data_IF_627003581237
#
_entry.id   IF_627003581237
#
_cell.length_a   1.000
_cell.length_b   1.000
_cell.length_c   1.000
_cell.angle_alpha   90.00
_cell.angle_beta   90.00
_cell.angle_gamma   90.00
#
_symmetry.space_group_name_H-M   'P 1'
#
loop_
_entity.id
_entity.type
_entity.pdbx_description
1 polymer ?
#
# COMPACT_ATOMS: atom_id res chain seq x y z
N UNK A 1 20.22 -22.99 1.31
CA UNK A 1 18.85 -22.46 0.45
C UNK A 1 19.87 -22.59 -0.55
N UNK A 2 19.66 -22.56 -2.02
CA UNK A 2 20.33 -22.37 -3.03
C UNK A 2 19.92 -21.08 -3.46
N UNK A 3 20.81 -19.60 -3.06
CA UNK A 3 20.05 -18.31 -3.75
C UNK A 3 20.98 -18.21 -5.02
N UNK A 4 21.68 -19.16 -5.80
CA UNK A 4 22.26 -19.08 -6.71
C UNK A 4 21.87 -19.43 -8.08
N UNK A 5 20.85 -20.75 -7.65
CA UNK A 5 20.23 -21.49 -8.79
C UNK A 5 18.78 -21.34 -8.92
N UNK A 6 18.17 -21.38 -7.42
CA UNK A 6 16.47 -21.27 -7.31
C UNK A 6 16.10 -19.85 -7.25
N UNK A 7 15.07 -19.95 -8.04
CA UNK A 7 14.23 -18.77 -8.90
C UNK A 7 13.61 -18.14 -7.50
N UNK A 8 12.60 -19.57 -6.66
CA UNK A 8 11.84 -18.18 -5.47
C UNK A 8 12.56 -17.29 -4.54
N UNK A 9 13.94 -17.83 -3.81
CA UNK A 9 14.49 -16.88 -2.89
C UNK A 9 14.92 -15.60 -3.81
N UNK A 10 15.15 -15.39 -5.03
CA UNK A 10 15.31 -14.56 -5.87
C UNK A 10 14.33 -13.56 -5.94
N UNK A 11 13.28 -14.06 -6.26
CA UNK A 11 11.70 -13.78 -7.02
C UNK A 11 11.15 -13.55 -5.53
N UNK A 12 11.12 -14.13 -4.18
CA UNK A 12 10.65 -13.19 -2.92
C UNK A 12 11.12 -12.08 -2.21
N UNK A 13 12.86 -11.98 -2.28
CA UNK A 13 13.62 -10.88 -2.18
C UNK A 13 13.24 -9.28 -3.03
N UNK A 14 13.12 -9.75 -4.47
CA UNK A 14 13.09 -8.67 -5.05
C UNK A 14 11.51 -8.29 -4.82
N UNK A 15 10.60 -8.62 -4.98
CA UNK A 15 9.12 -9.09 -4.72
C UNK A 15 8.91 -7.95 -3.35
N UNK A 16 9.52 -8.26 -2.26
CA UNK A 16 9.49 -7.24 -1.19
C UNK A 16 10.38 -6.48 -1.46
N UNK A 17 11.21 -5.88 -1.85
CA UNK A 17 11.80 -4.94 -2.20
C UNK A 17 11.49 -4.11 -3.43
N UNK A 18 11.12 -4.79 -4.35
CA UNK A 18 10.05 -3.71 -5.43
C UNK A 18 9.14 -2.90 -4.31
N UNK A 19 7.92 -3.84 -4.18
CA UNK A 19 7.22 -3.43 -3.69
C UNK A 19 7.29 -2.24 -2.18
N UNK A 20 8.30 -2.45 -1.15
CA UNK A 20 8.73 -1.65 -0.34
C UNK A 20 9.49 -0.21 -1.03
N UNK A 21 9.59 -0.43 -2.62
CA UNK A 21 10.63 0.57 -2.84
C UNK A 21 12.35 0.55 -2.56
N UNK A 22 12.53 -0.14 -1.90
CA UNK A 22 14.47 -0.49 -1.77
C UNK A 22 14.83 -1.08 -3.32
N UNK A 23 15.62 0.05 -3.59
CA UNK A 23 16.63 -0.13 -4.83
C UNK A 23 17.11 -0.99 -4.79
N UNK A 24 17.65 -1.63 -3.37
CA UNK A 24 18.89 -2.57 -3.67
C UNK A 24 18.35 -3.56 -2.50
N UNK A 25 18.69 -4.92 -2.48
CA UNK A 25 18.67 -5.70 -1.61
C UNK A 25 19.16 -6.97 -1.43
N UNK A 26 20.24 -7.08 -0.23
CA UNK A 26 20.72 -8.15 0.11
C UNK A 26 20.21 -9.95 0.39
N UNK A 27 20.58 -10.86 -0.37
CA UNK A 27 20.01 -12.27 -0.03
C UNK A 27 21.53 -13.03 0.33
N UNK A 28 20.94 -13.65 1.22
CA UNK A 28 22.49 -14.66 2.10
C UNK A 28 21.99 -15.63 2.51
N UNK A 29 22.86 -16.72 2.53
CA UNK A 29 22.61 -17.69 3.51
C UNK A 29 24.05 -18.41 3.74
N UNK A 30 24.79 -17.34 4.05
CA UNK A 30 25.83 -17.64 5.19
C UNK A 30 27.45 -18.34 4.10
N UNK A 31 26.62 -18.85 3.24
CA UNK A 31 27.71 -19.62 1.92
C UNK A 31 27.85 -18.92 0.86
N UNK A 32 26.50 -17.85 0.78
CA UNK A 32 26.86 -17.32 -1.11
C UNK A 32 26.15 -15.93 -0.55
N UNK A 33 26.18 -14.79 -0.80
CA UNK A 33 25.93 -13.42 -0.65
C UNK A 33 25.29 -12.49 -1.61
N UNK A 34 24.24 -13.10 -1.74
CA UNK A 34 23.84 -11.90 -3.79
C UNK A 34 23.02 -10.75 -3.21
N UNK A 35 23.68 -9.48 -3.88
CA UNK A 35 23.24 -8.42 -3.77
C UNK A 35 22.25 -8.02 -5.46
N UNK A 36 20.94 -7.45 -5.01
CA UNK A 36 20.20 -7.70 -6.46
C UNK A 36 19.73 -5.97 -6.25
N UNK A 37 19.51 -5.46 -7.68
CA UNK A 37 18.39 -4.28 -7.98
C UNK A 37 17.26 -4.85 -8.11
N UNK A 38 16.32 -4.42 -7.37
CA UNK A 38 15.07 -4.59 -7.48
C UNK A 38 14.07 -3.40 -7.53
N UNK A 39 14.55 -2.74 -8.77
CA UNK A 39 14.55 -1.38 -9.24
C UNK A 39 13.03 -2.17 -10.06
N UNK A 40 13.30 -3.14 -10.61
CA UNK A 40 12.89 -3.77 -11.61
C UNK A 40 11.62 -4.75 -11.55
N UNK A 41 10.26 -4.41 -11.93
CA UNK A 41 9.29 -5.45 -11.73
C UNK A 41 9.52 -6.81 -11.82
N UNK A 42 9.09 -7.54 -10.92
CA UNK A 42 9.66 -9.10 -10.36
C UNK A 42 9.00 -9.72 -10.88
N UNK A 43 8.91 -11.05 -11.81
CA UNK A 43 8.57 -11.69 -12.66
C UNK A 43 8.74 -13.40 -11.91
N UNK A 44 7.37 -14.31 -11.53
CA UNK A 44 7.58 -15.56 -10.86
C UNK A 44 8.99 -16.28 -12.11
N UNK A 45 9.22 -16.01 -13.17
CA UNK A 45 10.09 -16.66 -13.99
C UNK A 45 11.07 -16.35 -14.32
N UNK A 46 11.81 -15.05 -13.81
CA UNK A 46 12.73 -14.49 -13.64
C UNK A 46 13.97 -15.75 -13.24
N UNK A 47 14.66 -15.33 -13.98
CA UNK A 47 16.49 -16.31 -13.57
C UNK A 47 17.04 -15.55 -12.59
N UNK A 48 17.54 -16.25 -11.16
CA UNK A 48 18.14 -15.80 -10.11
C UNK A 48 19.25 -14.28 -10.61
N UNK A 49 19.84 -14.98 -11.67
CA UNK A 49 20.89 -14.10 -12.33
C UNK A 49 20.05 -12.20 -12.63
N UNK A 50 18.59 -11.80 -12.87
CA UNK A 50 17.97 -11.29 -13.31
C UNK A 50 17.82 -10.04 -12.28
N UNK A 51 18.15 -8.38 -12.89
CA UNK A 51 18.82 -7.86 -11.18
C UNK A 51 19.86 -8.06 -10.42
N UNK A 52 20.63 -9.36 -10.06
CA UNK A 52 21.61 -10.05 -9.91
C UNK A 52 22.85 -8.98 -9.93
N UNK A 53 23.32 -8.01 -9.35
CA UNK A 53 24.49 -7.37 -9.08
C UNK A 53 25.45 -7.59 -8.72
N UNK A 54 25.44 -8.55 -7.51
CA UNK A 54 27.24 -8.43 -6.74
C UNK A 54 26.64 -10.26 -6.53
N UNK A 55 27.48 -10.85 -6.88
CA UNK A 55 27.62 -12.57 -6.14
C UNK A 55 28.74 -12.91 -5.20
N UNK A 56 28.92 -12.88 -3.73
CA UNK A 56 30.12 -13.34 -3.39
C UNK A 56 29.61 -14.81 -2.66
N UNK A 57 30.92 -15.71 -2.71
CA UNK A 57 31.25 -16.79 -1.96
C UNK A 57 31.65 -16.65 -0.44
N UNK A 58 31.54 -16.99 0.42
CA UNK A 58 32.38 -16.97 1.90
C UNK A 58 34.04 -17.29 1.51
N UNK A 59 34.39 -17.94 0.52
CA UNK A 59 35.86 -18.13 -0.25
C UNK A 59 36.53 -16.98 -0.59
N UNK A 60 35.60 -15.98 -1.06
CA UNK A 60 35.62 -14.49 -1.68
C UNK A 60 35.83 -13.76 -0.78
N UNK A 61 35.21 -13.33 0.57
CA UNK A 61 35.23 -12.41 1.53
C UNK A 61 36.03 -11.47 2.01
N UNK A 62 37.80 -12.64 1.87
CA UNK A 62 38.57 -12.06 2.61
C UNK A 62 38.85 -11.17 1.08
N UNK A 63 39.28 -11.63 -0.27
CA UNK A 63 39.78 -10.86 -1.49
C UNK A 63 38.94 -9.53 -1.71
N UNK A 64 37.32 -9.59 -1.30
CA UNK A 64 36.43 -8.79 -1.61
C UNK A 64 36.13 -7.96 -0.16
N UNK A 65 36.70 -7.72 0.52
CA UNK A 65 36.19 -7.28 1.84
C UNK A 65 36.02 -6.01 2.10
N UNK A 66 37.24 -5.27 1.64
CA UNK A 66 37.10 -3.69 1.43
C UNK A 66 35.90 -3.31 0.61
N UNK A 67 35.27 -3.81 -0.61
CA UNK A 67 34.27 -3.52 -1.42
C UNK A 67 33.35 -3.62 -0.48
N UNK A 68 32.58 -5.10 0.29
CA UNK A 68 31.57 -5.19 1.21
C UNK A 68 31.35 -4.52 2.09
N UNK A 69 32.45 -3.85 3.09
CA UNK A 69 33.07 -2.96 4.03
C UNK A 69 32.19 -1.47 3.58
N UNK A 70 32.97 -1.36 2.90
CA UNK A 70 32.73 0.39 1.83
C UNK A 70 31.54 0.37 1.56
N UNK A 71 30.20 -0.81 1.41
CA UNK A 71 29.35 -0.72 0.91
C UNK A 71 28.06 -0.89 1.71
N UNK A 72 28.23 -2.16 2.63
CA UNK A 72 27.31 -2.60 3.32
C UNK A 72 27.47 -2.65 4.63
N UNK A 73 28.87 -2.00 5.38
CA UNK A 73 28.45 -1.91 6.43
C UNK A 73 27.82 -0.56 7.18
N UNK A 74 27.69 -1.09 8.36
CA UNK A 74 26.69 0.19 9.24
C UNK A 74 27.10 1.45 8.77
N UNK A 75 28.73 1.64 9.32
CA UNK A 75 29.17 2.89 8.95
C UNK A 75 29.13 3.15 7.11
N UNK A 76 29.07 3.14 6.77
CA UNK A 76 29.10 2.82 5.51
C UNK A 76 27.44 3.55 4.52
N UNK A 77 26.76 2.46 4.93
CA UNK A 77 25.40 2.90 4.94
C UNK A 77 25.39 4.03 5.52
N UNK A 78 24.86 4.29 6.78
CA UNK A 78 24.66 5.90 7.46
C UNK A 78 25.33 6.85 6.70
N UNK A 79 26.43 6.25 6.03
CA UNK A 79 27.52 7.72 5.23
C UNK A 79 26.88 8.00 3.63
N UNK A 80 25.86 7.06 3.69
CA UNK A 80 24.96 6.92 2.13
C UNK A 80 25.88 6.13 0.91
N UNK A 81 26.46 5.43 1.26
CA UNK A 81 27.66 4.89 0.34
C UNK A 81 26.64 3.69 -0.31
N UNK A 82 25.42 3.21 0.17
CA UNK A 82 24.56 2.15 -0.28
C UNK A 82 23.63 3.16 -1.30
N UNK A 83 23.22 4.12 -0.83
CA UNK A 83 22.09 4.90 -1.97
C UNK A 83 23.06 5.27 -2.56
N UNK A 84 24.21 6.20 -2.68
CA UNK A 84 25.09 6.32 -4.18
C UNK A 84 25.32 5.52 -4.95
N UNK A 85 25.29 4.09 -4.59
CA UNK A 85 25.59 2.78 -5.27
C UNK A 85 24.01 2.50 -5.87
N UNK A 86 23.10 2.41 -5.43
CA UNK A 86 21.90 2.42 -6.00
C UNK A 86 21.52 3.45 -6.71
N UNK A 87 22.18 4.66 -6.56
CA UNK A 87 21.83 5.96 -7.81
C UNK A 87 22.97 6.37 -8.78
N UNK A 88 23.94 5.46 -8.80
CA UNK A 88 25.05 5.19 -9.69
C UNK A 88 25.11 4.47 -11.05
N UNK A 89 24.60 2.95 -10.63
CA UNK A 89 24.52 1.91 -11.59
C UNK A 89 23.36 2.39 -12.83
N UNK A 90 22.78 3.71 -12.85
CA UNK A 90 22.03 4.58 -13.44
C UNK A 90 21.37 4.08 -15.16
N UNK A 91 21.85 3.08 -15.65
CA UNK A 91 21.71 2.88 -16.84
C UNK A 91 21.21 1.42 -17.42
N UNK A 92 20.23 1.16 -16.53
CA UNK A 92 19.01 0.31 -17.15
C UNK A 92 17.78 0.16 -18.13
N UNK A 93 17.12 0.62 -18.86
CA UNK A 93 16.39 0.84 -19.08
C UNK A 93 14.94 -0.09 -19.10
N UNK A 94 14.12 0.43 -18.23
CA UNK A 94 12.61 -0.54 -17.78
C UNK A 94 12.40 -0.47 -16.35
N UNK A 95 12.90 0.51 -15.64
CA UNK A 95 12.71 0.72 -14.05
C UNK A 95 11.00 1.22 -14.39
N UNK A 96 10.30 0.35 -13.80
CA UNK A 96 8.61 0.89 -13.40
C UNK A 96 8.71 0.78 -12.18
N UNK A 97 7.74 2.14 -11.63
CA UNK A 97 7.91 2.46 -10.32
C UNK A 97 6.55 1.35 -9.82
N UNK A 98 6.85 0.88 -8.81
CA UNK A 98 5.81 0.06 -7.91
C UNK A 98 3.68 0.88 -8.24
N UNK A 99 4.28 1.87 -7.93
CA UNK A 99 3.03 2.97 -7.86
C UNK A 99 2.19 2.96 -9.88
N UNK A 100 3.50 3.09 -10.15
CA UNK A 100 2.39 3.26 -11.95
C UNK A 100 2.11 1.82 -12.01
N UNK A 101 2.98 0.39 -11.99
CA UNK A 101 2.42 -0.58 -12.22
C UNK A 101 1.33 -1.29 -11.43
N UNK A 102 0.85 -0.66 -10.02
CA UNK A 102 -0.58 -1.08 -9.42
C UNK A 102 -1.60 -0.12 -9.97
N UNK A 103 -1.14 1.21 -10.13
CA UNK A 103 -1.92 1.74 -10.49
C UNK A 103 -2.91 0.96 -11.77
N UNK A 104 -2.08 1.08 -12.85
CA UNK A 104 -2.34 0.21 -14.74
C UNK A 104 -3.14 -1.02 -13.71
N UNK A 105 -2.86 -2.21 -13.20
CA UNK A 105 -3.63 -3.11 -12.63
C UNK A 105 -4.90 -2.64 -12.07
N UNK A 106 -4.91 -1.76 -11.36
CA UNK A 106 -6.17 -0.96 -10.80
C UNK A 106 -7.32 -0.59 -11.77
N UNK A 107 -6.52 0.19 -12.50
CA UNK A 107 -7.51 0.88 -13.67
C UNK A 107 -8.14 -0.05 -14.53
N UNK A 108 -6.89 -1.38 -14.74
CA UNK A 108 -7.20 -2.49 -15.90
C UNK A 108 -9.02 -3.43 -14.85
N UNK A 109 -8.70 -3.34 -13.74
CA UNK A 109 -10.03 -3.71 -12.63
C UNK A 109 -11.27 -2.73 -12.92
N UNK A 110 -11.09 -1.66 -12.78
CA UNK A 110 -11.79 -0.46 -12.97
C UNK A 110 -12.62 -0.88 -14.03
N UNK A 111 -11.97 -1.24 -15.45
CA UNK A 111 -12.19 -0.78 -16.59
C UNK A 111 -12.63 -2.52 -16.89
N UNK A 112 -12.74 -3.63 -16.27
CA UNK A 112 -13.57 -4.77 -16.59
C UNK A 112 -14.98 -4.75 -15.22
N UNK A 113 -14.55 -4.46 -14.16
CA UNK A 113 -15.82 -4.22 -13.38
C UNK A 113 -16.94 -3.11 -13.93
N UNK A 114 -16.40 -2.05 -14.56
CA UNK A 114 -17.39 -1.07 -15.04
C UNK A 114 -18.15 -1.74 -16.16
N UNK A 115 -16.95 -2.53 -17.59
CA UNK A 115 -17.96 -3.11 -18.42
C UNK A 115 -18.96 -4.39 -18.17
N UNK A 116 -18.76 -4.87 -16.97
CA UNK A 116 -19.41 -5.71 -16.60
C UNK A 116 -21.13 -5.67 -16.33
N UNK A 117 -20.01 -4.33 -14.98
CA UNK A 117 -21.47 -4.28 -13.99
C UNK A 117 -22.32 -3.16 -15.21
N UNK A 118 -22.06 -2.44 -15.65
CA UNK A 118 -22.90 -1.70 -16.95
C UNK A 118 -24.11 -2.85 -18.04
N UNK A 119 -23.35 -4.14 -18.13
CA UNK A 119 -23.95 -4.81 -19.17
C UNK A 119 -24.85 -5.73 -17.93
N UNK A 120 -24.72 -6.12 -16.40
CA UNK A 120 -25.41 -6.89 -16.34
C UNK A 120 -26.28 -5.98 -15.23
N UNK A 121 -26.18 -4.97 -15.09
CA UNK A 121 -27.07 -4.01 -14.55
C UNK A 121 -27.53 -2.68 -15.55
N UNK A 122 -28.74 -2.61 -16.26
CA UNK A 122 -28.94 -1.55 -17.05
C UNK A 122 -29.46 -0.58 -16.61
N UNK A 123 -29.71 -0.44 -15.32
CA UNK A 123 -30.44 0.41 -14.75
C UNK A 123 -29.89 1.29 -13.94
N UNK A 124 -28.48 1.41 -13.50
CA UNK A 124 -27.13 1.60 -13.15
C UNK A 124 -27.33 3.10 -13.71
N UNK A 125 -26.90 4.12 -13.16
CA UNK A 125 -27.21 5.79 -13.50
C UNK A 125 -25.33 4.95 -13.70
N UNK A 126 -24.38 6.53 -14.11
CA UNK A 126 -23.47 6.81 -14.67
C UNK A 126 -22.39 6.91 -13.77
N UNK A 127 -23.25 7.80 -12.07
CA UNK A 127 -22.99 7.87 -10.88
C UNK A 127 -22.90 6.86 -10.20
N UNK A 128 -23.70 5.87 -10.40
CA UNK A 128 -23.66 4.72 -9.20
C UNK A 128 -22.83 3.82 -9.61
N UNK A 129 -22.69 3.81 -10.84
CA UNK A 129 -21.50 2.56 -11.76
C UNK A 129 -20.00 3.12 -11.48
N UNK A 130 -19.87 4.35 -11.57
CA UNK A 130 -18.64 5.19 -10.72
C UNK A 130 -18.62 4.37 -9.26
N UNK A 131 -19.55 4.80 -8.26
CA UNK A 131 -19.56 4.63 -6.99
C UNK A 131 -19.49 2.82 -7.00
N UNK A 132 -20.32 2.20 -7.12
CA UNK A 132 -20.13 0.88 -6.83
C UNK A 132 -18.69 -0.07 -7.17
N UNK A 133 -18.12 0.62 -8.80
CA UNK A 133 -17.23 0.14 -9.12
C UNK A 133 -15.86 0.72 -8.13
N UNK A 134 -16.16 1.55 -7.96
CA UNK A 134 -14.72 2.02 -6.86
C UNK A 134 -14.82 1.25 -5.48
N UNK A 135 -16.06 1.02 -4.92
CA UNK A 135 -16.47 0.95 -3.35
C UNK A 135 -16.13 -0.70 -3.68
N UNK A 136 -16.18 -1.58 -4.75
CA UNK A 136 -15.96 -3.00 -4.82
C UNK A 136 -14.73 -3.22 -4.73
N UNK A 137 -13.95 -2.44 -5.81
CA UNK A 137 -12.46 -2.37 -5.56
C UNK A 137 -11.55 -1.89 -4.36
N UNK A 138 -11.82 -0.69 -3.54
CA UNK A 138 -11.70 -0.41 -2.39
C UNK A 138 -11.47 -1.30 -1.29
N UNK A 139 -12.54 -1.85 -1.18
CA UNK A 139 -13.17 -3.10 -0.59
C UNK A 139 -12.20 -4.86 -0.49
N UNK A 140 -11.88 -4.95 -1.76
CA UNK A 140 -11.40 -6.09 -1.93
C UNK A 140 -9.93 -5.33 -1.43
N UNK A 141 -9.15 -4.43 -2.13
CA UNK A 141 -7.51 -3.90 -1.71
C UNK A 141 -7.69 -3.58 0.00
N UNK A 142 -8.83 -3.44 0.64
CA UNK A 142 -9.02 -3.45 1.85
C UNK A 142 -8.98 -4.39 2.68
N UNK A 143 -9.40 -5.60 2.29
CA UNK A 143 -9.03 -6.69 2.54
C UNK A 143 -8.10 -7.80 2.28
N UNK A 144 -7.15 -7.25 0.96
CA UNK A 144 -6.36 -8.38 0.77
C UNK A 144 -4.98 -7.43 1.62
N UNK A 145 -4.88 -6.07 1.85
CA UNK A 145 -4.03 -5.83 2.83
C UNK A 145 -4.08 -5.97 4.47
N UNK A 146 -5.56 -6.81 4.93
CA UNK A 146 -5.74 -7.14 6.13
C UNK A 146 -4.86 -8.56 5.71
N UNK A 147 -5.58 -9.48 4.73
CA UNK A 147 -4.72 -10.64 5.03
C UNK A 147 -3.12 -10.68 5.37
N UNK A 148 -2.40 -10.22 4.23
CA UNK A 148 -0.71 -9.85 4.39
C UNK A 148 -0.11 -8.94 5.81
N UNK A 149 -1.31 -8.64 6.26
CA UNK A 149 -0.59 -7.62 7.71
C UNK A 149 -1.21 -8.71 8.55
N UNK A 150 -1.86 -9.86 8.35
CA UNK A 150 -2.48 -11.04 9.54
C UNK A 150 -3.83 -9.98 10.37
N UNK A 151 -4.10 -9.21 9.91
CA UNK A 151 -5.42 -8.91 10.42
C UNK A 151 -6.98 -9.93 10.39
N UNK A 152 -6.20 -10.18 9.07
CA UNK A 152 -8.05 -10.97 8.33
C UNK A 152 -7.12 -12.49 8.01
N UNK A 153 -7.47 -13.83 8.09
CA UNK A 153 -6.89 -14.92 7.85
C UNK A 153 -7.01 -15.03 6.09
N UNK A 154 -5.29 -15.32 6.16
CA UNK A 154 -4.80 -15.58 4.64
C UNK A 154 -5.55 -16.42 3.83
N UNK A 155 -5.92 -15.35 2.09
CA UNK A 155 -6.44 -16.58 1.63
C UNK A 155 -8.23 -16.57 1.54
N UNK A 156 -8.91 -15.46 2.33
CA UNK A 156 -10.01 -15.88 2.45
C UNK A 156 -10.84 -15.13 0.93
N UNK A 157 -10.37 -14.45 0.37
CA UNK A 157 -10.92 -13.93 -1.12
C UNK A 157 -10.50 -14.71 -2.54
N UNK A 158 -8.84 -15.70 -1.92
CA UNK A 158 -8.81 -16.63 -2.96
C UNK A 158 -9.73 -17.95 -2.65
N UNK A 159 -10.15 -18.38 -1.61
CA UNK A 159 -10.81 -19.21 -1.48
C UNK A 159 -12.15 -19.60 -2.24
N UNK A 160 -12.95 -18.40 -2.96
CA UNK A 160 -14.11 -17.99 -3.65
C UNK A 160 -13.86 -18.76 -5.13
N UNK A 161 -12.19 -18.81 -5.54
CA UNK A 161 -12.24 -19.64 -6.57
C UNK A 161 -12.87 -20.80 -6.47
N UNK A 162 -13.06 -21.87 -5.46
CA UNK A 162 -13.66 -22.94 -5.53
C UNK A 162 -15.36 -23.10 -5.60
N UNK A 163 -15.67 -21.50 -6.22
CA UNK A 163 -17.10 -22.19 -6.77
C UNK A 163 -17.63 -21.17 -7.41
N UNK A 164 -18.63 -21.16 -7.62
CA UNK A 164 -19.82 -20.67 -8.75
C UNK A 164 -20.30 -18.80 -7.98
N UNK A 165 -21.03 -17.77 -8.29
CA UNK A 165 -21.81 -17.14 -7.96
C UNK A 165 -20.71 -15.97 -6.24
N UNK A 166 -19.18 -15.81 -7.20
CA UNK A 166 -18.25 -15.15 -6.64
C UNK A 166 -18.58 -13.99 -5.78
N UNK A 167 -19.38 -13.11 -6.84
CA UNK A 167 -20.02 -11.92 -5.64
C UNK A 167 -20.36 -11.73 -4.71
N UNK A 168 -22.01 -12.68 -4.67
CA UNK A 168 -23.20 -12.90 -3.70
C UNK A 168 -21.51 -13.61 -2.48
N UNK A 169 -20.62 -14.72 -2.39
CA UNK A 169 -19.40 -14.91 -1.78
C UNK A 169 -19.05 -14.36 -1.52
N UNK A 170 -18.39 -13.53 -1.73
CA UNK A 170 -17.64 -12.13 -1.58
C UNK A 170 -18.43 -11.00 -0.87
N UNK A 171 -19.58 -10.74 -0.99
CA UNK A 171 -20.20 -10.01 -0.20
C UNK A 171 -20.66 -10.29 0.83
N UNK A 172 -20.42 -11.44 1.62
CA UNK A 172 -20.44 -12.48 2.82
C UNK A 172 -19.51 -12.19 3.92
N UNK A 173 -17.86 -11.92 2.79
CA UNK A 173 -17.12 -11.74 3.56
C UNK A 173 -17.09 -9.78 3.94
N UNK A 174 -17.79 -9.35 2.63
CA UNK A 174 -17.92 -7.76 3.27
C UNK A 174 -18.57 -7.55 4.37
N UNK A 175 -19.80 -8.13 4.72
CA UNK A 175 -20.73 -8.49 5.35
C UNK A 175 -19.91 -8.57 7.29
N UNK A 176 -19.15 -9.70 7.04
CA UNK A 176 -18.11 -10.10 8.41
C UNK A 176 -17.39 -8.77 9.02
N UNK A 177 -16.97 -8.03 7.53
CA UNK A 177 -15.79 -7.21 7.50
C UNK A 177 -16.42 -5.63 8.05
N UNK A 178 -17.62 -5.59 7.83
CA UNK A 178 -18.62 -4.47 8.62
C UNK A 178 -18.63 -4.98 10.02
N UNK A 179 -18.94 -5.97 10.30
CA UNK A 179 -18.92 -6.09 11.67
C UNK A 179 -17.75 -5.81 12.72
N UNK A 180 -16.54 -5.79 11.87
CA UNK A 180 -15.52 -5.97 13.00
C UNK A 180 -14.69 -4.64 12.52
N UNK A 181 -15.29 -3.56 11.82
CA UNK A 181 -14.33 -2.83 11.31
C UNK A 181 -15.29 -1.45 11.70
N UNK A 182 -16.32 -1.41 11.00
CA UNK A 182 -17.49 -0.45 11.33
C UNK A 182 -16.99 1.08 10.23
N UNK A 183 -16.44 0.84 9.69
CA UNK A 183 -15.36 1.77 9.00
C UNK A 183 -16.00 2.33 7.79
N UNK A 184 -17.34 2.73 7.82
CA UNK A 184 -18.06 3.19 6.69
C UNK A 184 -17.99 2.60 4.89
N UNK A 185 -16.46 1.98 5.03
CA UNK A 185 -16.24 1.22 3.72
C UNK A 185 -17.54 0.36 3.40
N UNK A 186 -17.68 -0.62 4.35
CA UNK A 186 -18.49 -1.43 4.57
C UNK A 186 -20.01 -1.54 5.07
N UNK A 187 -20.54 -0.20 5.21
CA UNK A 187 -21.99 0.23 5.62
C UNK A 187 -22.90 -0.37 4.89
N UNK A 188 -23.23 -1.88 4.61
CA UNK A 188 -24.46 -1.65 3.65
C UNK A 188 -25.97 -1.22 4.26
N UNK A 189 -25.68 -0.62 5.73
CA UNK A 189 -26.89 0.24 6.02
C UNK A 189 -27.60 1.36 5.38
N UNK A 190 -26.60 2.35 5.54
CA UNK A 190 -26.41 3.20 4.67
C UNK A 190 -26.25 3.50 3.04
N UNK A 191 -25.57 2.28 2.65
CA UNK A 191 -25.38 1.79 0.90
C UNK A 191 -26.08 0.69 0.55
N UNK A 192 -26.89 0.84 -0.04
CA UNK A 192 -27.51 -0.80 -0.45
C UNK A 192 -27.27 -1.06 -2.15
N UNK A 193 -26.99 -0.52 -2.95
CA UNK A 193 -27.17 -0.56 -4.27
C UNK A 193 -25.99 -1.66 -4.52
N UNK A 194 -24.68 -1.81 -3.82
CA UNK A 194 -24.03 -3.35 -3.95
C UNK A 194 -24.39 -4.53 -3.81
N UNK A 195 -25.19 -4.46 -2.43
CA UNK A 195 -26.19 -5.66 -2.45
C UNK A 195 -26.80 -6.46 -3.16
N UNK A 196 -27.32 -5.75 -4.36
CA UNK A 196 -28.44 -6.03 -5.63
C UNK A 196 -27.43 -6.05 -6.41
N UNK A 197 -26.08 -6.04 -6.88
CA UNK A 197 -25.21 -6.09 -7.97
C UNK A 197 -25.47 -7.62 -8.31
N UNK A 198 -25.48 -7.78 -10.06
CA UNK A 198 -24.99 -8.69 -10.45
C UNK A 198 -23.96 -8.50 -11.42
N UNK A 199 -22.65 -9.32 -10.95
CA UNK A 199 -21.12 -9.62 -11.51
C UNK A 199 -21.20 -10.90 -11.80
N UNK A 200 -20.45 -10.98 -12.88
CA UNK A 200 -19.82 -12.45 -13.93
C UNK A 200 -18.64 -12.73 -13.00
N UNK A 201 -18.56 -13.88 -12.92
CA UNK A 201 -17.35 -14.47 -11.74
C UNK A 201 -16.04 -14.49 -12.55
N UNK A 202 -15.81 -13.74 -14.10
CA UNK A 202 -14.87 -13.75 -14.78
C UNK A 202 -13.94 -12.59 -14.44
N UNK A 203 -14.86 -11.55 -14.50
CA UNK A 203 -13.89 -9.86 -13.54
C UNK A 203 -12.84 -10.36 -12.35
N UNK A 204 -13.66 -10.74 -11.75
CA UNK A 204 -13.44 -11.08 -10.24
C UNK A 204 -12.17 -12.17 -9.72
N UNK A 205 -12.50 -12.99 -10.61
CA UNK A 205 -11.23 -14.46 -10.82
C UNK A 205 -10.32 -13.55 -11.12
N UNK A 206 -10.34 -12.23 -12.37
CA UNK A 206 -9.14 -12.14 -13.15
C UNK A 206 -8.79 -11.17 -11.97
N UNK A 207 -9.53 -10.47 -11.16
CA UNK A 207 -8.58 -9.84 -10.09
C UNK A 207 -7.97 -10.41 -9.05
N UNK A 208 -8.79 -11.21 -8.42
CA UNK A 208 -8.02 -11.74 -7.86
C UNK A 208 -6.99 -12.97 -7.71
N UNK A 209 -6.85 -13.38 -9.10
CA UNK A 209 -5.42 -14.31 -9.42
C UNK A 209 -4.15 -13.39 -9.17
N UNK A 210 -4.16 -11.92 -9.47
CA UNK A 210 -3.04 -11.24 -9.30
C UNK A 210 -3.06 -10.29 -8.16
N UNK A 211 -3.78 -10.83 -7.29
CA UNK A 211 -3.81 -10.65 -5.80
C UNK A 211 -2.96 -11.21 -4.60
N UNK A 212 -2.51 -12.44 -5.32
CA UNK A 212 -2.13 -13.65 -4.39
C UNK A 212 -0.74 -14.09 -5.17
N UNK A 213 0.13 -14.54 -4.49
CA UNK A 213 1.41 -15.18 -4.42
C UNK A 213 1.12 -16.75 -5.31
N UNK A 214 1.58 -17.50 -6.49
CA UNK A 214 2.88 -16.38 -6.56
C UNK A 214 3.04 -15.60 -7.66
N UNK A 215 1.28 -15.50 -8.60
CA UNK A 215 1.27 -14.88 -9.47
C UNK A 215 1.14 -13.46 -9.37
N UNK A 216 1.12 -13.00 -7.71
CA UNK A 216 0.86 -11.33 -7.66
C UNK A 216 2.61 -10.85 -7.55
N UNK A 217 2.87 -10.03 -7.83
CA UNK A 217 4.42 -9.14 -8.20
C UNK A 217 4.70 -7.94 -6.64
N UNK A 218 3.37 -8.09 -6.10
CA UNK A 218 3.06 -6.97 -5.20
C UNK A 218 3.18 -8.03 -3.64
N UNK A 219 3.78 -7.46 -2.25
CA UNK A 219 3.83 -8.08 -1.17
C UNK A 219 3.06 -6.89 -0.43
N UNK A 220 1.74 -6.91 0.35
CA UNK A 220 0.58 -6.08 0.48
C UNK A 220 1.09 -5.60 1.89
N UNK A 221 1.81 -6.40 2.23
CA UNK A 221 2.10 -6.30 3.66
C UNK A 221 3.52 -5.46 3.63
N UNK A 222 4.19 -4.65 2.90
CA UNK A 222 5.05 -3.17 2.76
C UNK A 222 4.59 -2.60 1.90
N UNK A 223 3.08 -2.68 0.71
CA UNK A 223 2.52 -1.68 0.31
C UNK A 223 2.42 -0.71 1.48
N UNK A 224 2.65 0.96 1.05
CA UNK A 224 2.86 1.91 1.84
C UNK A 224 1.95 2.57 1.56
N UNK A 225 1.39 3.37 2.62
CA UNK A 225 -0.13 4.39 2.42
C UNK A 225 0.54 5.29 1.55
N UNK A 226 1.84 5.94 1.05
CA UNK A 226 2.10 6.67 0.61
C UNK A 226 1.82 6.29 -1.06
N UNK A 227 2.08 5.04 -1.53
CA UNK A 227 1.91 4.20 -2.70
C UNK A 227 0.12 4.44 -2.92
N UNK A 228 -0.91 3.95 -1.69
CA UNK A 228 -2.02 4.05 -2.08
C UNK A 228 -2.70 4.89 -1.82
N UNK A 229 -2.01 6.15 -1.50
CA UNK A 229 -2.46 7.81 -1.83
C UNK A 229 -2.09 7.96 -2.92
N UNK A 230 -1.44 7.93 -3.17
CA UNK A 230 -0.83 8.21 -5.13
C UNK A 230 -1.59 7.39 -5.57
N UNK A 231 -2.19 6.40 -5.89
CA UNK A 231 -2.32 5.47 -6.68
C UNK A 231 -4.36 5.89 -6.87
N UNK A 232 -4.63 6.10 -5.65
CA UNK A 232 -6.00 6.47 -5.09
C UNK A 232 -6.33 8.16 -5.98
N UNK A 233 -4.99 8.89 -5.44
CA UNK A 233 -5.32 10.06 -6.10
C UNK A 233 -5.23 10.17 -8.12
N UNK A 234 -4.67 9.21 -8.22
CA UNK A 234 -4.44 8.88 -10.24
C UNK A 234 -6.03 8.40 -10.35
N UNK A 235 -6.25 7.34 -9.48
CA UNK A 235 -7.79 6.74 -9.75
C UNK A 235 -8.63 7.20 -9.93
N UNK A 236 -8.70 8.66 -8.82
CA UNK A 236 -9.88 9.35 -8.65
C UNK A 236 -10.05 10.77 -10.37
N UNK A 237 -8.62 10.63 -10.54
CA UNK A 237 -8.50 11.33 -11.98
C UNK A 237 -9.19 10.87 -13.02
N UNK A 238 -9.63 9.73 -12.98
CA UNK A 238 -10.77 8.96 -14.12
C UNK A 238 -11.95 9.05 -13.82
N UNK A 239 -12.61 8.78 -14.42
CA UNK A 239 -14.51 8.55 -14.58
C UNK A 239 -14.67 7.71 -15.22
N UNK A 240 -15.81 6.59 -15.12
CA UNK A 240 -16.44 6.02 -15.90
C UNK A 240 -17.86 6.64 -16.73
N UNK A 241 -18.05 6.70 -17.97
CA UNK A 241 -18.98 7.34 -18.52
C UNK A 241 -19.84 6.10 -19.62
N UNK A 242 -20.65 6.39 -19.70
CA UNK A 242 -21.53 5.48 -20.18
C UNK A 242 -21.93 5.73 -21.96
N UNK A 243 -21.82 5.02 -22.86
CA UNK A 243 -22.31 5.56 -24.20
C UNK A 243 -23.16 5.11 -24.80
N UNK A 244 -24.30 6.08 -25.77
CA UNK A 244 -25.41 5.42 -26.05
C UNK A 244 -25.51 4.06 -25.87
N UNK A 245 -24.93 3.49 -26.60
CA UNK A 245 -25.70 1.74 -26.48
C UNK A 245 -25.42 1.07 -24.82
N UNK A 246 -25.35 1.98 -23.79
CA UNK A 246 -25.43 1.48 -22.47
C UNK A 246 -23.44 0.74 -22.30
N UNK A 247 -22.55 0.95 -22.90
CA UNK A 247 -21.26 0.52 -22.47
C UNK A 247 -20.10 1.63 -22.01
N UNK A 248 -19.89 0.75 -20.82
CA UNK A 248 -18.92 1.87 -20.08
C UNK A 248 -17.46 1.78 -20.20
N UNK A 249 -17.21 2.95 -20.64
CA UNK A 249 -15.86 3.87 -20.95
C UNK A 249 -14.79 4.22 -19.78
N UNK A 250 -13.54 4.19 -19.66
CA UNK A 250 -13.22 5.21 -18.81
C UNK A 250 -12.31 6.19 -19.79
N UNK A 251 -12.61 6.98 -18.71
CA UNK A 251 -11.94 8.31 -19.69
C UNK A 251 -11.52 9.42 -18.33
N UNK A 252 -9.98 10.37 -18.40
CA UNK A 252 -9.95 11.49 -17.34
C UNK A 252 -10.95 12.20 -17.51
N UNK A 253 -11.41 12.76 -16.15
CA UNK A 253 -12.02 13.66 -15.93
C UNK A 253 -11.44 15.08 -16.88
N UNK A 254 -12.40 16.13 -17.24
CA UNK A 254 -11.97 17.35 -18.12
C UNK A 254 -10.95 18.28 -17.37
N UNK A 255 -11.43 18.57 -16.06
CA UNK A 255 -10.26 19.30 -15.32
C UNK A 255 -8.58 19.22 -14.93
N UNK A 256 -8.47 17.59 -15.04
CA UNK A 256 -7.10 16.71 -15.08
C UNK A 256 -6.84 17.02 -16.16
N UNK A 257 -7.56 16.67 -17.66
CA UNK A 257 -7.14 16.68 -18.66
C UNK A 257 -6.54 18.18 -19.01
N UNK A 258 -7.05 19.32 -18.68
CA UNK A 258 -7.14 20.83 -18.50
C UNK A 258 -6.01 21.57 -17.87
N UNK A 259 -5.53 20.47 -16.84
CA UNK A 259 -4.16 21.03 -15.80
C UNK A 259 -3.07 19.87 -16.27
N UNK A 260 -3.19 18.93 -17.16
CA UNK A 260 -2.29 18.47 -17.48
C UNK A 260 -1.51 17.28 -16.94
N UNK A 261 -2.54 16.90 -16.10
CA UNK A 261 -2.59 15.88 -14.74
C UNK A 261 -2.84 15.75 -13.40
N UNK A 262 -2.69 14.93 -12.84
CA UNK A 262 -2.79 15.18 -11.21
C UNK A 262 -1.90 15.24 -10.23
N UNK A 263 -1.52 16.23 -9.88
CA UNK A 263 -0.05 16.21 -9.28
C UNK A 263 -0.56 16.18 -7.94
N UNK A 264 0.68 15.20 -7.23
CA UNK A 264 0.54 14.92 -5.72
C UNK A 264 1.63 16.14 -5.03
N UNK A 265 1.27 16.66 -3.75
CA UNK A 265 2.12 17.38 -2.39
C UNK A 265 2.75 16.51 -2.02
N UNK A 266 3.97 16.57 -2.31
CA UNK A 266 5.85 16.19 -2.05
C UNK A 266 5.37 15.91 -0.21
N UNK A 267 6.02 14.44 -0.33
CA UNK A 267 5.83 14.11 1.48
C UNK A 267 6.63 15.26 2.33
N UNK A 268 7.77 15.72 1.63
CA UNK A 268 8.55 16.74 2.63
C UNK A 268 7.60 17.81 2.67
N UNK A 269 7.15 18.60 1.66
CA UNK A 269 5.89 19.90 1.30
C UNK A 269 5.17 19.18 2.47
N UNK A 270 4.24 18.29 2.94
CA UNK A 270 3.37 17.65 3.60
C UNK A 270 3.77 17.74 5.03
N UNK A 271 4.87 17.33 5.02
CA UNK A 271 5.61 16.78 6.62
C UNK A 271 5.82 18.32 7.01
N UNK A 272 6.25 19.54 5.90
CA UNK A 272 6.72 21.00 6.59
C UNK A 272 5.38 21.56 7.03
N UNK A 273 3.70 21.79 6.08
CA UNK A 273 2.84 21.98 6.25
C UNK A 273 2.47 22.06 7.74
N UNK A 274 2.45 20.60 8.22
CA UNK A 274 1.66 19.32 9.35
C UNK A 274 2.59 20.12 10.52
N UNK A 275 3.87 20.27 10.19
CA UNK A 275 4.62 20.43 11.29
C UNK A 275 4.82 22.21 11.88
N UNK A 276 4.43 23.07 10.83
CA UNK A 276 4.29 24.62 11.12
C UNK A 276 3.07 24.85 11.42
N UNK A 277 2.08 24.03 11.15
CA UNK A 277 0.56 23.88 11.69
C UNK A 277 0.11 23.33 13.10
N UNK A 278 -0.22 22.13 12.59
CA UNK A 278 -0.54 21.53 13.44
C UNK A 278 0.47 21.32 14.70
N UNK A 279 1.85 21.25 14.18
CA UNK A 279 2.78 21.11 15.07
C UNK A 279 3.37 22.14 16.08
N UNK A 280 2.51 23.24 15.74
CA UNK A 280 2.88 24.87 16.05
C UNK A 280 1.51 24.63 17.32
N UNK A 281 0.00 24.00 17.23
CA UNK A 281 -0.85 23.81 17.89
C UNK A 281 -0.52 22.85 19.12
N UNK A 282 -0.02 21.76 18.87
CA UNK A 282 0.81 20.70 19.87
C UNK A 282 1.68 21.06 20.30
N UNK A 283 2.79 22.09 20.04
CA UNK A 283 3.83 22.57 20.85
C UNK A 283 2.97 23.52 22.76
N UNK A 284 4.19 22.46 23.39
CA UNK A 284 3.69 22.74 25.01
C UNK A 284 2.71 21.86 25.63
N UNK A 285 1.66 21.52 25.04
CA UNK A 285 0.60 20.47 25.46
C UNK A 285 0.91 19.08 25.61
N UNK A 286 -0.04 19.00 26.49
CA UNK A 286 -0.52 17.35 26.94
C UNK A 286 -1.04 16.86 25.88
N UNK A 287 -1.14 15.39 25.38
CA UNK A 287 -1.58 14.29 24.85
C UNK A 287 -3.16 14.75 25.10
N UNK A 288 -3.52 14.77 26.49
CA UNK A 288 -5.42 14.96 26.85
C UNK A 288 -5.81 16.43 26.07
N UNK A 289 -4.61 17.44 26.14
CA UNK A 289 -5.31 18.50 25.68
C UNK A 289 -5.22 18.35 24.26
N UNK A 290 -4.66 17.81 23.12
CA UNK A 290 -4.23 17.78 21.93
C UNK A 290 -5.46 16.98 21.06
N UNK A 291 -5.70 15.72 21.94
CA UNK A 291 -7.00 15.34 21.94
C UNK A 291 -8.70 15.73 21.65
N UNK A 292 -8.50 17.63 21.60
CA UNK A 292 -9.70 18.44 21.37
C UNK A 292 -9.64 18.88 19.77
N UNK A 293 -8.14 18.38 19.61
CA UNK A 293 -8.17 19.10 18.33
C UNK A 293 -8.89 18.61 17.18
N UNK A 294 -9.43 19.27 16.07
CA UNK A 294 -10.73 19.19 14.79
C UNK A 294 -9.33 19.67 13.80
N UNK A 295 -8.95 18.92 12.68
CA UNK A 295 -8.25 18.98 11.66
C UNK A 295 -9.08 19.11 10.32
N UNK A 296 -9.31 19.56 9.78
CA UNK A 296 -10.26 19.52 8.28
C UNK A 296 -9.30 19.97 7.38
N UNK A 297 -9.46 18.93 6.31
CA UNK A 297 -8.72 19.67 4.72
C UNK A 297 -9.72 19.74 4.02
N UNK A 298 -10.21 20.48 3.29
CA UNK A 298 -11.50 20.62 2.70
C UNK A 298 -11.08 20.38 0.98
N UNK A 299 -9.83 19.93 0.84
CA UNK A 299 -9.36 19.47 -0.73
C UNK A 299 -8.71 18.18 -0.52
N UNK A 300 -8.69 17.51 0.28
CA UNK A 300 -8.09 16.42 1.00
C UNK A 300 -7.09 15.38 -0.05
N UNK A 301 -8.81 14.75 -0.95
CA UNK A 301 -7.85 14.27 -2.07
C UNK A 301 -7.65 12.58 -1.43
N UNK A 302 -6.75 12.19 -1.45
CA UNK A 302 -6.29 11.29 -0.76
C UNK A 302 -5.79 11.12 1.00
N UNK A 303 -6.10 11.89 1.20
CA UNK A 303 -6.18 12.36 2.32
C UNK A 303 -4.72 12.97 2.82
N UNK A 304 -3.54 13.32 2.17
CA UNK A 304 -2.48 13.04 2.52
C UNK A 304 -1.85 13.99 3.76
N UNK A 305 -2.31 15.06 3.78
CA UNK A 305 -2.44 16.31 5.14
C UNK A 305 -2.95 15.76 6.36
N UNK A 306 -3.89 14.90 6.04
CA UNK A 306 -4.55 14.58 7.15
C UNK A 306 -4.10 13.14 7.64
N UNK A 307 -4.03 12.27 6.83
CA UNK A 307 -2.72 11.35 7.28
C UNK A 307 -0.85 11.74 7.93
N UNK A 308 -0.85 12.88 7.12
CA UNK A 308 0.29 13.45 7.48
C UNK A 308 0.53 14.24 8.94
N UNK A 309 -0.76 14.67 9.50
CA UNK A 309 -1.42 15.41 10.61
C UNK A 309 -1.59 14.17 11.70
N UNK A 310 -2.03 12.99 10.96
CA UNK A 310 -2.47 11.69 12.16
C UNK A 310 -0.59 10.94 12.30
N UNK A 311 -0.07 11.14 11.47
CA UNK A 311 1.23 10.85 11.76
C UNK A 311 1.91 11.34 13.10
N UNK A 312 1.95 13.15 12.46
CA UNK A 312 2.49 13.81 13.61
C UNK A 312 2.29 13.32 14.86
N UNK A 313 0.54 13.31 14.77
CA UNK A 313 0.38 13.23 16.67
C UNK A 313 0.28 12.49 17.27
N UNK A 314 0.72 10.92 16.49
CA UNK A 314 1.08 10.14 17.27
C UNK A 314 2.24 9.79 17.70
N UNK A 315 3.54 10.62 16.85
CA UNK A 315 4.76 10.62 16.86
C UNK A 315 4.76 11.68 18.36
N UNK A 316 3.90 12.61 18.17
CA UNK A 316 4.30 13.63 19.17
C UNK A 316 3.82 12.86 20.74
N UNK A 317 2.64 12.28 20.84
CA UNK A 317 2.18 11.74 21.70
C UNK A 317 3.28 11.26 22.33
N UNK A 318 3.94 9.54 21.03
CA UNK A 318 4.88 9.07 21.65
C UNK A 318 6.07 9.29 22.46
N UNK A 319 6.36 10.71 21.99
CA UNK A 319 7.75 10.84 22.79
C UNK A 319 7.13 11.85 23.63
N UNK A 320 5.96 12.31 24.09
CA UNK A 320 5.59 13.00 25.22
C UNK A 320 5.43 12.12 25.82
N UNK A 321 4.84 10.61 26.15
CA UNK A 321 4.71 9.56 26.74
C UNK A 321 6.12 9.17 27.41
N UNK A 322 6.97 8.64 26.40
CA UNK A 322 8.51 8.90 26.40
C UNK A 322 9.19 9.52 27.66
N UNK A 323 9.00 10.76 27.30
CA UNK A 323 9.33 12.13 28.22
C UNK A 323 8.67 12.54 29.88
N UNK A 324 7.74 12.04 29.57
CA UNK A 324 6.82 12.35 31.13
C UNK A 324 6.95 11.12 32.02
N UNK A 325 7.54 9.71 31.48
CA UNK A 325 7.92 8.32 32.07
C UNK A 325 7.02 7.38 31.81
N UNK A 326 7.79 6.26 31.23
CA UNK A 326 7.56 5.10 30.33
C UNK A 326 6.73 3.85 31.63
N UNK A 327 6.93 4.46 32.54
CA UNK A 327 6.10 3.55 33.76
C UNK A 327 5.06 3.93 34.58
N UNK A 328 4.77 5.49 34.00
CA UNK A 328 3.38 6.02 34.00
C UNK A 328 2.06 5.73 32.92
N UNK A 329 2.70 5.67 31.67
CA UNK A 329 1.89 5.15 30.17
C UNK A 329 1.79 3.60 30.17
N UNK A 330 1.95 3.01 30.81
CA UNK A 330 1.40 1.34 30.67
C UNK A 330 0.53 1.18 29.57
N UNK A 331 -0.67 2.14 29.54
CA UNK A 331 -1.73 1.49 28.76
C UNK A 331 -1.74 1.76 27.67
N UNK A 332 -0.78 3.39 27.24
CA UNK A 332 -0.71 3.88 26.22
C UNK A 332 0.59 3.47 25.67
N UNK A 333 1.44 3.10 26.18
CA UNK A 333 3.07 2.64 25.40
C UNK A 333 2.86 1.13 25.49
N UNK A 334 3.79 0.59 24.73
CA UNK A 334 4.68 -0.88 24.85
C UNK A 334 5.50 -1.01 24.31
N UNK A 335 6.51 -1.46 24.95
CA UNK A 335 8.16 -1.71 24.34
C UNK A 335 8.01 -2.91 23.71
N UNK A 336 8.06 -2.84 22.23
CA UNK A 336 8.33 -4.24 21.24
C UNK A 336 9.33 -4.31 21.07
N UNK A 337 9.84 -5.17 20.09
CA UNK A 337 11.08 -6.19 19.85
C UNK A 337 12.22 -5.13 19.83
N UNK A 338 13.45 -5.39 19.64
CA UNK A 338 14.49 -4.39 20.02
C UNK A 338 14.27 -3.51 21.00
N UNK A 339 13.62 -3.54 21.72
CA UNK A 339 13.87 -1.93 22.76
C UNK A 339 12.87 -0.69 22.54
N UNK A 340 12.80 -0.61 21.28
CA UNK A 340 11.84 0.25 20.58
C UNK A 340 10.25 0.42 20.99
N UNK A 341 9.52 2.04 22.01
CA UNK A 341 8.57 1.94 22.00
C UNK A 341 7.46 2.10 21.09
N UNK A 342 6.15 1.91 21.08
CA UNK A 342 5.14 2.03 20.43
C UNK A 342 3.82 2.49 21.03
N UNK A 343 2.99 3.26 20.79
CA UNK A 343 1.70 3.39 21.58
C UNK A 343 0.54 2.17 20.95
N UNK A 344 -0.04 1.45 22.33
CA UNK A 344 -0.78 0.70 22.12
C UNK A 344 -2.18 0.97 21.22
N UNK A 345 -2.72 -0.49 20.53
CA UNK A 345 -3.66 0.20 19.18
C UNK A 345 -4.78 0.82 19.95
N UNK A 346 -5.27 0.48 21.59
CA UNK A 346 -6.28 1.44 22.24
C UNK A 346 -6.44 3.11 21.73
N UNK A 347 -5.00 3.39 22.36
CA UNK A 347 -3.83 4.71 22.33
C UNK A 347 -4.07 5.50 20.91
N UNK A 348 -3.75 4.73 19.52
CA UNK A 348 -4.25 4.97 18.26
C UNK A 348 -5.55 5.27 18.22
N UNK A 349 -6.66 4.30 18.12
CA UNK A 349 -7.62 4.61 18.52
C UNK A 349 -8.72 5.65 18.58
N UNK A 350 -7.68 6.56 19.78
CA UNK A 350 -8.59 7.75 20.39
C UNK A 350 -8.24 8.79 20.17
N UNK A 351 -7.61 8.89 18.51
CA UNK A 351 -7.11 10.51 18.03
C UNK A 351 -8.59 9.97 16.44
N UNK A 352 -9.29 8.72 16.21
CA UNK A 352 -10.24 8.90 15.07
C UNK A 352 -11.35 8.66 15.84
N UNK A 353 -11.49 8.93 17.33
CA UNK A 353 -13.41 8.56 17.79
C UNK A 353 -14.03 10.01 17.82
N UNK A 354 -14.01 10.77 16.74
CA UNK A 354 -15.42 11.97 16.97
C UNK A 354 -15.75 12.23 15.45
N UNK A 355 -15.66 10.90 14.22
CA UNK A 355 -16.61 10.89 13.32
C UNK A 355 -18.13 10.19 13.71
N UNK A 356 -18.56 11.11 14.88
CA UNK A 356 -20.20 10.61 14.93
C UNK A 356 -20.88 11.94 14.56
#
# INVERSE_FOLDING_TARGET
IDIRGQIDPAYQLRRYAWSAKLPLSILTDFEEMAVYDCRLRPKPTDKPSVGRVKLYTYKQYLDFFTEIYNLFSKEAILKGAFDKFAVSDRQKRGTTEVDAEFLKEIESWRDALAKNIALRNPKLSVHDLNFVVQLTIDRIIFLRMCEDRGIEPYGQIQSLFNGANIYHRLLQIFYRADEKYNSGLFDFKAERLTSDLFIDDRPLKDIFKNLYYPESPYEFSVLGADILGSVYEQFLGKVIRLTEGHRARVEEKPEVRKAGGVYYTPTYIVNYIVKNTVGKLCDGKTPKQISSLRILDPACGSGSFLLGAYQYLLDYHLAWYQKDGTQKHTNQIYQGHGGQWYLTTQEKKSFNTHEK
#
